data_IF_572291457085
#
_entry.id   IF_572291457085
#
_cell.length_a   1.000
_cell.length_b   1.000
_cell.length_c   1.000
_cell.angle_alpha   90.00
_cell.angle_beta   90.00
_cell.angle_gamma   90.00
#
_symmetry.space_group_name_H-M   'P 1'
#
loop_
_entity.id
_entity.type
_entity.pdbx_description
1 polymer ?
#
# COMPACT_ATOMS: atom_id res chain seq x y z
N UNK A 1 14.29 23.21 8.52
CA UNK A 1 13.52 21.53 8.61
C UNK A 1 13.63 21.14 7.61
N UNK A 2 14.28 20.30 6.77
CA UNK A 2 14.27 19.77 5.53
C UNK A 2 12.94 18.83 5.47
N UNK A 3 11.91 19.13 4.19
CA UNK A 3 10.88 18.75 3.84
C UNK A 3 11.18 16.84 3.44
N UNK A 4 11.70 16.21 4.34
CA UNK A 4 11.22 15.05 3.87
C UNK A 4 9.92 14.19 3.85
N UNK A 5 9.49 13.78 2.76
CA UNK A 5 7.86 13.79 2.33
C UNK A 5 7.56 13.17 3.66
N UNK A 6 6.98 13.83 4.22
CA UNK A 6 5.77 13.13 5.94
C UNK A 6 4.64 12.20 4.86
N UNK A 7 4.50 12.01 3.86
CA UNK A 7 3.39 11.30 3.63
C UNK A 7 4.57 10.28 2.31
N UNK A 8 4.45 9.08 2.61
CA UNK A 8 4.99 8.07 2.02
C UNK A 8 3.93 6.86 1.80
N UNK A 9 3.86 7.17 0.37
CA UNK A 9 2.26 6.09 -0.15
C UNK A 9 2.94 4.76 -0.43
N UNK A 10 4.48 4.23 -0.64
CA UNK A 10 4.50 2.80 -0.12
C UNK A 10 5.88 2.90 0.90
N UNK A 11 6.02 1.68 1.77
CA UNK A 11 7.23 1.33 2.25
C UNK A 11 8.22 1.00 1.41
N UNK A 12 9.92 1.44 2.10
CA UNK A 12 10.62 0.66 0.56
C UNK A 12 11.56 -0.61 1.04
N UNK A 13 10.90 -0.67 1.85
CA UNK A 13 11.18 -2.70 2.28
C UNK A 13 10.31 -3.23 2.99
N UNK A 14 10.01 -4.44 3.42
CA UNK A 14 9.43 -5.17 4.55
C UNK A 14 10.69 -6.03 5.22
N UNK A 15 10.82 -5.84 6.33
CA UNK A 15 11.92 -6.36 7.24
C UNK A 15 10.88 -7.35 8.12
N UNK A 16 12.08 -8.57 8.97
CA UNK A 16 11.92 -9.18 10.21
C UNK A 16 13.08 -8.92 11.11
N UNK A 17 13.00 -8.37 12.18
CA UNK A 17 13.23 -8.65 13.59
C UNK A 17 12.95 -9.29 14.95
N UNK A 18 13.91 -9.15 16.01
CA UNK A 18 13.35 -9.90 17.31
C UNK A 18 12.98 -9.09 17.70
N UNK A 19 11.83 -9.32 19.15
CA UNK A 19 11.19 -8.26 19.41
C UNK A 19 10.45 -8.95 20.71
N UNK A 20 11.38 -8.91 21.84
CA UNK A 20 10.99 -9.68 23.07
C UNK A 20 10.80 -11.34 22.99
N UNK A 21 11.97 -11.85 22.33
CA UNK A 21 11.99 -13.31 22.26
C UNK A 21 11.12 -13.49 20.39
N UNK A 22 10.24 -12.70 20.12
CA UNK A 22 9.70 -12.83 19.22
C UNK A 22 10.01 -12.43 17.96
N UNK A 23 9.61 -13.17 16.88
CA UNK A 23 10.31 -12.76 15.46
C UNK A 23 8.78 -11.89 14.81
N UNK A 24 9.28 -10.50 14.44
CA UNK A 24 7.94 -9.68 13.96
C UNK A 24 8.14 -9.12 12.65
N UNK A 25 7.69 -9.06 11.96
CA UNK A 25 7.48 -8.69 10.63
C UNK A 25 7.41 -7.17 10.72
N UNK A 26 7.42 -6.34 9.57
CA UNK A 26 7.41 -4.57 9.71
C UNK A 26 7.62 -4.44 8.28
N UNK A 27 7.11 -2.98 8.21
CA UNK A 27 7.13 -1.89 7.04
C UNK A 27 8.67 -0.91 7.30
N UNK A 28 9.49 -0.94 6.83
CA UNK A 28 10.57 0.06 6.56
C UNK A 28 10.27 1.08 5.72
N UNK A 29 10.38 2.32 6.32
CA UNK A 29 10.53 3.97 5.69
C UNK A 29 11.95 4.14 6.11
N UNK A 30 12.40 4.58 4.94
CA UNK A 30 14.22 5.32 4.72
C UNK A 30 13.89 6.78 5.69
N UNK A 31 15.16 6.95 6.23
CA UNK A 31 15.09 8.30 6.77
C UNK A 31 15.94 9.37 5.19
N UNK A 32 15.18 10.20 4.80
CA UNK A 32 16.33 10.89 4.11
C UNK A 32 16.29 12.46 4.56
N UNK A 33 17.75 12.64 5.04
CA UNK A 33 17.95 13.78 5.25
C UNK A 33 18.63 14.80 4.28
N UNK A 34 18.04 15.08 3.56
CA UNK A 34 18.33 16.17 2.14
C UNK A 34 19.96 16.11 1.83
N UNK A 35 20.50 15.21 0.96
CA UNK A 35 21.88 16.10 0.20
C UNK A 35 23.09 15.12 1.10
N UNK A 36 22.60 13.86 2.19
CA UNK A 36 23.69 12.98 2.69
C UNK A 36 23.33 11.54 2.00
N UNK A 37 24.13 11.30 1.61
CA UNK A 37 24.48 9.18 1.88
C UNK A 37 24.49 9.00 3.12
N UNK A 38 23.32 8.62 3.18
CA UNK A 38 22.90 8.11 4.44
C UNK A 38 22.68 6.53 4.40
N UNK A 39 23.40 5.63 5.77
CA UNK A 39 23.25 4.10 5.66
C UNK A 39 21.66 3.92 5.09
N UNK A 40 21.75 3.13 3.92
CA UNK A 40 20.23 2.08 3.97
C UNK A 40 19.69 2.05 5.05
N UNK A 41 20.30 1.63 5.67
CA UNK A 41 19.47 1.01 7.34
C UNK A 41 18.90 1.89 8.21
N UNK A 42 19.14 3.73 8.41
CA UNK A 42 18.41 4.55 8.66
C UNK A 42 16.89 4.80 8.30
N UNK A 43 16.22 4.68 9.41
CA UNK A 43 14.53 4.52 9.32
C UNK A 43 13.63 4.37 10.07
N UNK A 44 12.71 3.78 9.81
CA UNK A 44 11.45 3.71 11.20
C UNK A 44 11.29 2.52 10.70
N UNK A 45 10.73 1.59 11.44
CA UNK A 45 10.59 0.41 11.20
C UNK A 45 8.80 0.27 11.95
N UNK A 46 7.82 0.07 11.33
CA UNK A 46 6.65 -0.08 12.00
C UNK A 46 6.16 -1.22 11.66
N UNK A 47 5.82 -2.12 12.75
CA UNK A 47 5.50 -3.42 13.18
C UNK A 47 4.11 -3.59 12.62
N UNK A 48 3.61 -5.06 12.02
CA UNK A 48 2.33 -5.44 11.62
C UNK A 48 1.80 -5.17 12.50
N UNK A 49 2.18 -6.19 13.98
CA UNK A 49 1.13 -6.45 14.88
C UNK A 49 0.72 -4.93 15.51
N UNK A 50 -0.74 -4.95 15.65
CA UNK A 50 -1.55 -3.93 16.01
C UNK A 50 -1.71 -3.47 17.43
N UNK A 51 -0.87 -4.56 18.16
CA UNK A 51 -0.55 -4.24 20.01
C UNK A 51 0.55 -3.88 20.32
N UNK A 52 1.52 -4.39 18.97
CA UNK A 52 3.22 -3.45 19.64
C UNK A 52 2.76 -1.81 19.40
N UNK A 53 2.01 -1.39 18.05
CA UNK A 53 1.96 -0.15 17.06
C UNK A 53 1.18 0.24 18.64
N UNK A 54 -0.05 0.10 18.88
CA UNK A 54 -0.73 0.53 20.27
C UNK A 54 0.55 1.31 21.28
N UNK A 55 0.79 -0.11 21.79
CA UNK A 55 2.02 -0.10 22.71
C UNK A 55 2.94 1.04 22.48
N UNK A 56 3.55 1.32 21.17
CA UNK A 56 4.41 2.42 20.45
C UNK A 56 3.89 3.91 21.32
N UNK A 57 2.65 4.31 20.33
CA UNK A 57 1.43 5.44 20.64
C UNK A 57 1.40 5.17 22.36
N UNK A 58 0.66 4.24 23.02
CA UNK A 58 0.57 5.07 24.50
C UNK A 58 2.51 5.35 24.92
N UNK A 59 2.75 4.35 24.56
CA UNK A 59 4.95 5.48 25.23
C UNK A 59 4.66 6.50 24.66
N UNK A 60 4.36 6.99 23.20
CA UNK A 60 4.84 8.49 22.71
C UNK A 60 3.24 9.73 23.87
N UNK A 61 2.36 9.13 24.08
CA UNK A 61 1.39 9.73 24.88
C UNK A 61 1.59 10.36 26.57
N UNK A 62 2.33 9.04 26.82
CA UNK A 62 2.85 8.97 28.13
C UNK A 62 4.22 9.94 28.31
N UNK A 63 5.15 10.06 27.40
CA UNK A 63 6.13 10.85 27.20
C UNK A 63 5.80 12.34 27.49
N UNK A 64 5.18 12.73 26.07
CA UNK A 64 4.85 14.42 26.11
C UNK A 64 3.59 14.90 26.58
N UNK A 65 2.45 13.69 27.40
CA UNK A 65 1.61 14.07 27.78
C UNK A 65 0.46 15.09 26.75
N UNK A 66 0.90 14.80 25.06
CA UNK A 66 0.03 15.25 24.17
C UNK A 66 -0.80 13.79 23.48
N UNK A 67 -1.99 14.11 23.42
CA UNK A 67 -3.13 13.46 23.04
C UNK A 67 -2.51 13.15 21.34
N UNK A 68 -3.00 11.82 20.93
CA UNK A 68 -2.67 11.26 19.53
C UNK A 68 -3.18 12.15 18.16
N UNK A 69 -4.30 13.06 18.34
CA UNK A 69 -4.27 13.59 17.25
C UNK A 69 -3.66 14.97 17.08
N UNK A 70 -3.19 15.64 18.37
CA UNK A 70 -2.37 16.70 18.05
C UNK A 70 -0.89 16.25 17.51
N UNK A 71 -0.55 15.51 17.81
CA UNK A 71 0.60 14.61 17.48
C UNK A 71 0.58 14.76 15.76
N UNK A 72 -0.66 13.40 15.29
CA UNK A 72 -0.66 13.55 14.27
C UNK A 72 -0.77 14.68 13.50
N UNK A 73 -1.17 16.25 13.90
CA UNK A 73 -1.20 17.09 13.18
C UNK A 73 -0.01 17.79 12.93
N UNK A 74 1.38 17.28 13.82
CA UNK A 74 2.09 17.93 13.45
C UNK A 74 2.94 17.20 12.87
N UNK A 75 2.73 16.05 12.03
CA UNK A 75 3.41 15.46 10.75
C UNK A 75 3.95 14.17 11.20
N UNK A 76 3.45 14.16 12.42
CA UNK A 76 4.49 12.39 13.01
C UNK A 76 3.62 11.60 12.60
N UNK A 77 3.19 10.87 11.40
CA UNK A 77 2.54 9.88 10.93
C UNK A 77 3.04 8.53 10.88
N UNK A 78 4.28 8.18 10.39
CA UNK A 78 4.88 7.01 10.80
C UNK A 78 5.70 7.11 12.18
N UNK A 79 6.36 8.13 12.11
CA UNK A 79 7.32 7.84 13.64
C UNK A 79 6.34 7.79 14.79
N UNK A 80 4.86 7.65 14.54
CA UNK A 80 4.24 7.81 15.94
C UNK A 80 4.12 6.28 16.64
N UNK A 81 3.76 5.38 16.00
CA UNK A 81 4.09 4.44 15.68
C UNK A 81 4.83 3.23 15.63
N UNK A 82 6.12 3.41 15.31
CA UNK A 82 7.51 2.89 14.44
C UNK A 82 8.05 2.85 15.42
N UNK A 83 9.46 1.86 15.68
CA UNK A 83 10.68 1.37 16.25
C UNK A 83 11.85 2.78 14.94
N UNK A 84 13.01 3.65 16.12
CA UNK A 84 13.74 3.81 14.90
C UNK A 84 14.69 2.54 15.39
N UNK A 85 15.80 2.69 14.25
CA UNK A 85 16.79 1.65 13.65
C UNK A 85 18.17 2.24 14.02
N UNK A 86 18.50 3.91 14.12
CA UNK A 86 19.79 4.19 14.96
C UNK A 86 19.35 5.11 15.75
N UNK A 87 20.17 5.56 16.61
CA UNK A 87 20.01 6.60 18.20
C UNK A 87 20.07 7.67 17.69
N UNK A 88 20.59 8.46 16.54
CA UNK A 88 20.10 9.47 15.73
C UNK A 88 18.89 9.67 15.35
N UNK A 89 18.22 8.84 15.17
CA UNK A 89 17.15 9.05 14.53
C UNK A 89 16.23 8.63 16.04
N UNK A 90 16.54 8.22 17.04
CA UNK A 90 15.92 7.93 18.03
C UNK A 90 14.88 9.04 18.66
N UNK A 91 13.94 9.12 18.85
CA UNK A 91 13.28 10.49 19.90
C UNK A 91 13.06 9.74 21.43
N UNK A 92 12.70 10.38 22.41
CA UNK A 92 12.63 10.36 24.18
C UNK A 92 12.03 9.26 24.14
N UNK A 93 10.50 8.94 23.53
CA UNK A 93 9.32 7.79 23.48
C UNK A 93 10.14 6.89 22.35
N UNK A 94 10.93 6.61 21.46
CA UNK A 94 10.68 5.56 20.25
C UNK A 94 11.96 4.86 21.40
N UNK A 95 11.87 3.07 21.02
CA UNK A 95 12.94 2.12 21.09
C UNK A 95 13.56 1.93 19.67
N UNK A 96 14.85 1.13 20.35
CA UNK A 96 15.96 0.88 19.01
C UNK A 96 15.67 -0.12 18.69
N UNK A 97 15.65 -0.71 17.28
CA UNK A 97 15.70 -2.14 16.69
C UNK A 97 17.11 -1.97 16.05
N UNK A 98 18.47 -2.39 16.04
CA UNK A 98 19.58 -2.25 15.68
C UNK A 98 20.09 -3.48 14.65
N UNK A 99 19.14 -4.77 15.22
CA UNK A 99 19.22 -5.62 13.97
C UNK A 99 17.91 -6.25 13.53
N UNK A 100 17.93 -5.98 12.38
CA UNK A 100 16.58 -6.24 11.58
C UNK A 100 17.26 -6.96 10.21
N UNK A 101 16.14 -7.80 9.42
CA UNK A 101 16.56 -8.15 7.64
C UNK A 101 15.46 -7.48 7.02
N UNK A 102 16.07 -7.23 5.81
CA UNK A 102 14.89 -7.14 4.46
C UNK A 102 14.81 -8.02 4.13
N UNK A 103 13.41 -8.55 3.77
CA UNK A 103 12.87 -9.57 3.26
C UNK A 103 11.80 -9.29 2.34
N UNK A 104 11.77 -9.96 1.29
CA UNK A 104 10.51 -9.77 -0.04
C UNK A 104 9.28 -9.77 0.40
N UNK A 105 8.14 -9.35 0.51
CA UNK A 105 6.82 -9.32 0.15
C UNK A 105 6.07 -10.81 -0.08
N UNK A 106 6.94 -11.51 -0.46
CA UNK A 106 6.58 -13.17 -0.58
C UNK A 106 6.95 -14.04 0.54
N UNK A 107 7.75 -13.37 0.95
CA UNK A 107 8.76 -14.37 1.81
C UNK A 107 7.64 -13.67 3.55
N UNK A 108 6.58 -13.01 4.00
CA UNK A 108 6.23 -12.78 5.13
C UNK A 108 5.55 -13.75 5.37
N UNK A 109 5.66 -13.63 6.58
CA UNK A 109 4.59 -15.05 6.84
C UNK A 109 3.20 -14.52 7.58
N UNK A 110 3.23 -13.17 8.03
CA UNK A 110 2.59 -12.03 8.48
C UNK A 110 1.14 -12.27 7.87
N UNK A 111 -0.58 -12.87 7.92
CA UNK A 111 -1.21 -12.75 6.68
C UNK A 111 -2.20 -11.11 6.08
N UNK A 112 -1.91 -11.73 5.22
CA UNK A 112 -2.09 -10.29 4.26
C UNK A 112 -3.35 -9.57 4.66
N UNK A 113 -4.25 -10.21 5.43
CA UNK A 113 -5.30 -9.14 6.86
C UNK A 113 -4.48 -7.81 7.29
N UNK A 114 -3.89 -8.84 7.64
CA UNK A 114 -2.74 -8.18 9.29
C UNK A 114 -2.26 -6.94 8.03
N UNK A 115 -1.45 -7.26 7.34
CA UNK A 115 -0.40 -6.01 6.54
C UNK A 115 -1.71 -5.21 5.94
N UNK A 116 -2.73 -5.28 5.28
CA UNK A 116 -3.60 -4.40 5.04
C UNK A 116 -4.45 -3.83 5.68
N UNK A 117 -4.34 -4.44 7.29
CA UNK A 117 -5.19 -3.53 8.05
C UNK A 117 -3.84 -2.60 8.51
N UNK A 118 -2.76 -2.60 8.34
CA UNK A 118 -1.89 -1.80 8.86
C UNK A 118 -1.44 -0.61 7.71
N UNK A 119 -1.55 -0.92 6.36
CA UNK A 119 -1.57 -0.12 5.41
C UNK A 119 -2.06 0.86 5.96
N UNK A 120 -3.85 0.33 5.51
CA UNK A 120 -5.00 0.82 5.74
C UNK A 120 -5.13 2.05 6.66
N UNK A 121 -4.52 1.72 7.90
CA UNK A 121 -4.64 2.39 8.99
C UNK A 121 -3.68 3.90 8.86
N UNK A 122 -2.86 3.48 8.28
CA UNK A 122 -0.87 4.76 7.93
C UNK A 122 -1.87 5.61 6.61
N UNK A 123 -2.22 4.83 5.47
CA UNK A 123 -2.65 5.83 4.33
C UNK A 123 -3.74 6.20 4.79
N UNK A 124 -4.66 6.31 5.34
CA UNK A 124 -5.75 7.06 6.29
C UNK A 124 -5.99 8.32 6.41
N UNK A 125 -4.67 8.13 7.50
CA UNK A 125 -4.30 9.19 8.32
C UNK A 125 -3.32 9.88 7.84
N UNK A 126 -2.15 9.37 6.44
CA UNK A 126 -2.05 10.41 5.53
C UNK A 126 -2.41 10.91 5.02
N UNK A 127 -3.54 10.74 4.43
CA UNK A 127 -4.80 11.43 3.48
C UNK A 127 -5.46 12.33 4.60
N UNK A 128 -5.90 11.99 5.32
CA UNK A 128 -6.29 13.13 5.94
C UNK A 128 -5.92 14.38 6.55
N UNK A 129 -4.42 14.04 7.05
CA UNK A 129 -3.96 15.39 7.48
C UNK A 129 -3.21 16.40 6.08
N UNK A 130 -2.85 15.13 5.19
CA UNK A 130 -2.64 16.01 3.63
C UNK A 130 -3.59 16.64 3.29
N UNK A 131 -4.83 16.05 3.26
CA UNK A 131 -6.01 17.00 2.56
C UNK A 131 -6.49 18.13 3.68
N UNK A 132 -6.21 17.70 4.93
CA UNK A 132 -6.03 19.32 5.57
C UNK A 132 -5.41 20.44 5.65
N UNK A 133 -4.13 19.87 5.18
CA UNK A 133 -2.97 21.01 4.76
C UNK A 133 -3.04 21.21 3.66
N UNK A 134 -3.95 21.04 2.82
CA UNK A 134 -4.11 21.73 1.13
C UNK A 134 -2.98 20.99 0.25
N UNK A 135 -2.47 19.34 0.58
CA UNK A 135 -0.95 18.80 -0.06
C UNK A 135 -1.57 18.67 -1.75
N UNK A 136 -0.96 18.77 -2.55
CA UNK A 136 -0.88 18.66 -4.08
C UNK A 136 -1.52 17.69 -4.58
N UNK A 137 -2.62 17.87 -5.47
CA UNK A 137 -3.43 16.81 -5.40
C UNK A 137 -2.81 15.73 -5.80
N UNK A 138 -1.75 15.25 -7.21
CA UNK A 138 -0.38 14.28 -7.30
C UNK A 138 -0.44 13.49 -5.73
N UNK A 139 0.03 13.88 -4.75
CA UNK A 139 0.66 13.49 -3.49
C UNK A 139 -0.45 12.13 -3.02
N UNK A 140 -2.05 13.24 -2.68
CA UNK A 140 -3.39 13.04 -2.31
C UNK A 140 -3.65 11.27 -2.80
N UNK A 141 -3.54 11.98 -4.73
CA UNK A 141 -4.28 10.62 -5.67
C UNK A 141 -3.38 9.48 -5.60
N UNK A 142 -1.79 9.38 -5.20
CA UNK A 142 -1.07 8.87 -5.05
C UNK A 142 -1.40 7.39 -3.74
N UNK A 143 -1.60 8.26 -2.53
CA UNK A 143 -1.93 8.12 -1.59
C UNK A 143 -3.38 7.05 -1.57
N UNK A 144 -4.30 7.49 -2.18
CA UNK A 144 -6.01 6.99 -2.51
C UNK A 144 -4.99 5.92 -3.31
N UNK A 145 -4.38 5.74 -4.46
CA UNK A 145 -4.73 4.87 -5.28
C UNK A 145 -3.62 3.75 -4.51
N UNK A 146 -3.08 3.77 -3.69
CA UNK A 146 -2.35 2.74 -2.73
C UNK A 146 -3.62 1.97 -2.14
N UNK A 147 -4.02 2.79 -1.08
CA UNK A 147 -5.30 2.28 -0.38
C UNK A 147 -6.63 1.76 -1.38
N UNK A 148 -6.71 2.06 -2.04
CA UNK A 148 -7.61 1.32 -3.14
C UNK A 148 -6.88 -0.65 -3.32
N UNK A 149 -5.82 -0.41 -3.36
CA UNK A 149 -5.18 -1.60 -3.76
C UNK A 149 -5.35 -2.71 -2.68
N UNK A 150 -5.35 -2.06 -1.36
CA UNK A 150 -5.48 -2.31 0.11
C UNK A 150 -6.71 -3.01 0.53
N UNK A 151 -7.71 -2.12 0.09
CA UNK A 151 -8.98 -2.24 0.50
C UNK A 151 -9.50 -2.97 -0.48
N UNK A 152 -9.47 -3.19 -1.66
CA UNK A 152 -10.14 -3.84 -3.07
C UNK A 152 -9.59 -4.87 -2.57
N UNK A 153 -10.69 -6.08 -2.64
CA UNK A 153 -10.18 -7.24 -2.21
C UNK A 153 -10.12 -8.38 -3.52
N UNK A 154 -8.85 -9.00 -3.27
CA UNK A 154 -8.20 -9.22 -4.80
C UNK A 154 -9.03 -9.96 -5.24
N UNK A 155 -10.22 -9.41 -6.08
CA UNK A 155 -10.96 -10.49 -6.97
C UNK A 155 -9.68 -10.51 -8.69
N UNK A 156 -9.04 -11.58 -8.25
CA UNK A 156 -9.19 -11.88 -9.82
C UNK A 156 -10.77 -12.28 -9.86
N UNK A 157 -10.86 -11.79 -11.38
CA UNK A 157 -12.41 -12.13 -11.44
C UNK A 157 -12.18 -13.86 -11.93
N UNK A 158 -13.11 -14.78 -11.20
CA UNK A 158 -13.28 -15.76 -11.92
C UNK A 158 -13.81 -15.72 -13.35
N UNK A 159 -13.27 -15.08 -14.21
CA UNK A 159 -13.42 -15.27 -15.36
C UNK A 159 -13.25 -16.51 -16.22
N UNK A 160 -14.02 -16.91 -16.29
CA UNK A 160 -13.80 -17.95 -17.26
C UNK A 160 -13.51 -17.24 -18.43
N UNK A 161 -12.20 -17.80 -18.79
CA UNK A 161 -11.93 -17.04 -20.27
C UNK A 161 -12.87 -17.35 -21.47
N UNK A 162 -13.63 -16.27 -21.67
CA UNK A 162 -14.35 -16.51 -23.02
C UNK A 162 -14.16 -16.81 -24.00
N UNK A 163 -13.55 -18.08 -24.50
CA UNK A 163 -12.95 -18.39 -25.89
C UNK A 163 -13.25 -17.55 -26.49
N UNK A 164 -12.38 -16.99 -27.63
CA UNK A 164 -12.94 -16.24 -28.81
C UNK A 164 -13.84 -15.91 -29.51
N UNK A 165 -14.40 -17.26 -29.72
CA UNK A 165 -15.48 -18.05 -30.23
C UNK A 165 -16.76 -17.36 -29.90
N UNK A 166 -16.86 -17.82 -28.35
CA UNK A 166 -17.70 -17.15 -27.90
C UNK A 166 -18.64 -15.63 -27.57
N UNK A 167 -17.57 -14.86 -27.64
CA UNK A 167 -17.07 -13.44 -27.88
C UNK A 167 -17.45 -12.76 -29.74
N UNK A 168 -17.37 -13.99 -30.23
CA UNK A 168 -17.72 -13.50 -31.75
C UNK A 168 -18.72 -14.40 -32.48
N UNK A 169 -19.31 -15.19 -31.39
CA UNK A 169 -20.74 -15.75 -32.18
C UNK A 169 -21.52 -15.09 -32.74
N UNK A 170 -22.45 -14.34 -32.01
CA UNK A 170 -23.28 -13.05 -32.83
C UNK A 170 -22.49 -12.44 -34.84
N UNK A 171 -21.61 -12.03 -34.34
CA UNK A 171 -21.19 -11.45 -35.26
C UNK A 171 -20.80 -12.16 -36.57
N UNK A 172 -20.10 -13.73 -36.01
CA UNK A 172 -20.47 -14.78 -37.49
C UNK A 172 -21.26 -14.91 -37.35
N UNK A 173 -22.87 -15.59 -37.07
CA UNK A 173 -23.62 -15.88 -37.00
C UNK A 173 -24.32 -14.30 -38.00
N UNK A 174 -24.11 -13.31 -37.78
CA UNK A 174 -24.88 -12.23 -38.62
C UNK A 174 -24.07 -12.42 -39.75
N UNK A 175 -22.36 -12.71 -40.08
CA UNK A 175 -22.02 -12.54 -41.50
C UNK A 175 -22.44 -14.36 -42.54
N UNK A 176 -22.58 -15.53 -41.73
CA UNK A 176 -23.45 -16.56 -42.35
C UNK A 176 -24.81 -16.13 -42.95
N UNK A 177 -25.32 -15.45 -41.99
CA UNK A 177 -26.78 -14.99 -42.50
C UNK A 177 -26.82 -14.41 -43.66
N UNK A 178 -25.73 -12.87 -43.53
CA UNK A 178 -25.40 -12.30 -44.91
C UNK A 178 -25.27 -13.19 -46.30
N UNK A 179 -24.41 -14.00 -45.98
CA UNK A 179 -23.59 -14.75 -46.76
C UNK A 179 -25.17 -15.83 -47.76
N UNK A 180 -26.03 -16.09 -47.01
CA UNK A 180 -26.80 -17.29 -47.46
C UNK A 180 -28.05 -16.70 -47.93
N UNK A 181 -27.97 -14.73 -47.57
CA UNK A 181 -29.22 -14.19 -47.76
C UNK A 181 -28.59 -13.68 -49.96
N UNK A 182 -27.66 -13.54 -49.37
CA UNK A 182 -26.88 -13.47 -50.84
C UNK A 182 -26.58 -13.90 -51.64
N UNK A 183 -26.34 -15.71 -51.51
CA UNK A 183 -26.51 -16.79 -52.39
C UNK A 183 -27.27 -17.26 -52.93
N UNK A 184 -28.92 -16.73 -51.84
CA UNK A 184 -30.20 -17.66 -52.57
C UNK A 184 -30.45 -15.81 -53.69
N UNK A 185 -30.35 -14.48 -52.95
CA UNK A 185 -30.51 -13.70 -54.51
C UNK A 185 -30.33 -14.34 -55.36
N UNK A 186 -28.42 -14.51 -55.64
CA UNK A 186 -27.85 -14.94 -56.44
C UNK A 186 -28.54 -16.13 -57.29
N UNK A 187 -28.81 -17.07 -56.70
CA UNK A 187 -29.64 -17.71 -56.99
C UNK A 187 -30.63 -17.82 -57.79
N UNK A 188 -31.76 -17.08 -57.11
CA UNK A 188 -32.87 -16.50 -57.91
C UNK A 188 -33.05 -15.82 -58.75
N UNK A 189 -31.71 -15.21 -58.94
CA UNK A 189 -31.87 -13.88 -60.12
C UNK A 189 -31.26 -14.94 -61.42
N UNK A 190 -30.15 -15.79 -61.25
CA UNK A 190 -29.96 -16.52 -62.16
C UNK A 190 -30.69 -17.50 -62.71
N UNK A 191 -31.42 -18.55 -61.95
CA UNK A 191 -33.03 -19.00 -62.58
C UNK A 191 -34.27 -18.68 -63.14
N UNK A 192 -33.93 -17.28 -63.10
CA UNK A 192 -34.94 -16.20 -63.86
C UNK A 192 -34.70 -16.04 -65.74
#
# INVERSE_FOLDING_TARGET
>A
MPLSSYYQAQPDGYVRFDWRGNSIEGEFFSYEECGRDIDPKWGYIRPFDRVIRQQLIDNLQATHGVDLQTFTSQGDLITCDAFATHKNLQESHQLIIESFDFVDESELTTHKQIIGSCRVDLLRRQYIVGSNLKEPKESLDSLNAEFLRWVTPFYTPLRYERKWFTKHRRRLLRIGWLVAVTVVAYLYYIGQ
#
